data_IF_721914710275
#
_entry.id   IF_721914710275
#
_cell.length_a   1.000
_cell.length_b   1.000
_cell.length_c   1.000
_cell.angle_alpha   90.00
_cell.angle_beta   90.00
_cell.angle_gamma   90.00
#
_symmetry.space_group_name_H-M   'P 1'
#
loop_
_entity.id
_entity.type
_entity.pdbx_description
1 polymer ?
#
# COMPACT_ATOMS: atom_id res chain seq x y z
N UNK A 1 -24.60 -4.61 -2.71
CA UNK A 1 -23.02 -4.74 -2.46
C UNK A 1 -22.63 -6.33 -2.17
N UNK A 2 -22.24 -6.39 -2.97
CA UNK A 2 -21.58 -7.76 -2.73
C UNK A 2 -20.27 -8.18 -1.95
N UNK A 3 -19.92 -9.32 -1.38
CA UNK A 3 -19.19 -9.47 -0.82
C UNK A 3 -17.62 -8.82 -1.30
N UNK A 4 -17.36 -8.65 -2.36
CA UNK A 4 -16.24 -8.17 -3.69
C UNK A 4 -16.49 -7.14 -3.42
N UNK A 5 -17.47 -6.28 -3.28
CA UNK A 5 -17.67 -4.69 -3.65
C UNK A 5 -17.24 -3.94 -1.78
N UNK A 6 -17.70 -4.99 -0.74
CA UNK A 6 -16.61 -3.89 0.43
C UNK A 6 -16.02 -4.85 0.49
N UNK A 7 -15.14 -5.48 0.51
CA UNK A 7 -13.62 -5.48 0.60
C UNK A 7 -12.83 -4.54 -0.27
N UNK A 8 -13.27 -4.45 -1.58
CA UNK A 8 -13.19 -3.41 -2.54
C UNK A 8 -12.53 -1.90 -1.82
N UNK A 9 -14.16 -1.62 -1.31
CA UNK A 9 -14.04 -0.29 -0.92
C UNK A 9 -13.48 -0.25 0.47
N UNK A 10 -13.54 -1.07 1.44
CA UNK A 10 -12.38 -1.04 2.89
C UNK A 10 -10.62 -1.03 2.14
N UNK A 11 -10.65 -1.67 1.31
CA UNK A 11 -9.00 -1.91 1.30
C UNK A 11 -8.63 -0.67 0.45
N UNK A 12 -9.69 -0.11 -0.42
CA UNK A 12 -9.49 1.61 -0.72
C UNK A 12 -9.34 2.64 -0.20
N UNK A 13 -9.96 2.77 1.02
CA UNK A 13 -9.78 3.47 2.48
C UNK A 13 -8.62 3.19 3.08
N UNK A 14 -8.07 1.94 3.16
CA UNK A 14 -6.52 1.93 3.67
C UNK A 14 -5.64 2.11 2.63
N UNK A 15 -5.92 1.94 1.43
CA UNK A 15 -4.82 3.09 0.47
C UNK A 15 -5.27 4.24 0.39
N UNK A 16 -5.88 5.10 1.12
CA UNK A 16 -5.91 6.27 0.92
C UNK A 16 -5.46 6.85 2.58
N UNK A 17 -5.07 6.11 3.22
CA UNK A 17 -4.71 6.44 4.61
C UNK A 17 -3.36 5.91 4.41
N UNK A 18 -2.41 5.02 3.76
CA UNK A 18 -1.27 4.79 3.32
C UNK A 18 -0.63 5.95 2.29
N UNK A 19 -1.69 6.44 1.27
CA UNK A 19 -0.97 7.50 0.85
C UNK A 19 -0.73 8.89 1.45
N UNK A 20 -1.69 9.03 2.44
CA UNK A 20 -1.09 9.80 3.20
C UNK A 20 -0.08 10.35 3.88
N UNK A 21 0.16 8.64 4.87
CA UNK A 21 1.36 8.51 5.31
C UNK A 21 2.99 8.64 4.35
N UNK A 22 2.37 8.13 3.57
CA UNK A 22 3.69 8.63 2.22
C UNK A 22 3.83 10.06 2.04
N UNK A 23 3.61 10.60 1.91
CA UNK A 23 3.79 11.80 1.81
C UNK A 23 3.77 12.64 3.04
N UNK A 24 3.41 12.37 3.95
CA UNK A 24 4.19 12.39 5.63
C UNK A 24 5.72 12.16 5.86
N UNK A 25 5.33 11.10 5.49
CA UNK A 25 7.69 10.66 5.19
C UNK A 25 7.97 11.55 4.36
N UNK A 26 7.50 11.22 3.30
CA UNK A 26 8.41 12.40 2.48
C UNK A 26 8.49 13.85 3.08
N UNK A 27 7.24 14.62 3.60
CA UNK A 27 7.40 16.42 4.13
C UNK A 27 8.76 15.95 5.55
N UNK A 28 8.49 14.84 6.33
CA UNK A 28 9.82 14.78 7.09
C UNK A 28 11.21 14.63 6.71
N UNK A 29 11.13 13.84 5.68
CA UNK A 29 12.71 13.84 4.77
C UNK A 29 12.95 15.12 3.82
N UNK A 30 12.13 15.98 3.77
CA UNK A 30 12.21 17.18 3.03
C UNK A 30 12.90 18.34 4.42
N UNK A 31 12.04 17.89 5.26
CA UNK A 31 12.43 19.11 6.58
C UNK A 31 13.72 18.45 7.39
N UNK A 32 14.29 17.36 7.04
CA UNK A 32 15.84 16.56 8.05
C UNK A 32 16.96 17.27 7.40
N UNK A 33 17.62 17.04 8.34
CA UNK A 33 19.21 17.41 8.12
C UNK A 33 19.43 16.24 7.18
N UNK A 34 21.04 17.09 5.93
CA UNK A 34 21.33 16.23 4.86
C UNK A 34 21.32 14.52 5.32
N UNK A 35 22.35 14.55 6.33
CA UNK A 35 22.16 12.65 6.69
C UNK A 35 21.01 11.73 6.80
N UNK A 36 20.03 12.77 7.65
CA UNK A 36 19.09 11.92 8.08
C UNK A 36 18.21 12.14 7.04
N UNK A 37 17.52 12.52 5.79
CA UNK A 37 17.22 13.04 4.44
C UNK A 37 17.63 11.32 3.99
N UNK A 38 19.65 10.94 3.78
CA UNK A 38 19.20 9.88 2.92
C UNK A 38 18.62 8.91 3.83
N UNK A 39 18.46 8.54 5.13
CA UNK A 39 17.92 7.32 5.85
C UNK A 39 16.33 7.49 5.21
N UNK A 40 15.84 8.77 5.01
CA UNK A 40 14.27 9.07 5.25
C UNK A 40 13.99 8.32 3.43
N UNK A 41 14.57 9.25 2.38
CA UNK A 41 14.47 8.82 1.04
C UNK A 41 15.01 7.44 0.72
N UNK A 42 15.60 6.81 1.04
CA UNK A 42 15.92 5.52 1.00
C UNK A 42 14.66 4.20 1.67
N UNK A 43 14.07 5.18 2.58
CA UNK A 43 12.73 4.32 2.98
C UNK A 43 11.71 4.73 2.06
N UNK A 44 11.61 5.97 1.77
CA UNK A 44 11.05 6.64 0.90
C UNK A 44 10.36 5.82 -0.32
N UNK A 45 11.68 5.62 -1.07
CA UNK A 45 11.73 4.65 -2.25
C UNK A 45 11.46 3.19 -2.32
N UNK A 46 11.73 2.75 -0.95
CA UNK A 46 10.82 1.46 -0.35
C UNK A 46 9.31 1.51 -0.71
N UNK A 47 9.28 2.43 0.63
CA UNK A 47 7.39 2.57 0.19
C UNK A 47 6.50 2.67 -1.05
N UNK A 48 7.04 3.73 -1.78
CA UNK A 48 7.00 4.10 -2.94
C UNK A 48 6.61 2.87 -4.20
N UNK A 49 8.29 2.28 -4.02
CA UNK A 49 8.06 0.65 -4.54
C UNK A 49 6.99 -0.23 -4.37
N UNK A 50 6.75 -0.56 -2.78
CA UNK A 50 6.03 -1.57 -2.51
C UNK A 50 4.15 -1.26 -2.68
N UNK A 51 3.78 0.95 -2.63
CA UNK A 51 2.51 1.02 -2.77
C UNK A 51 2.04 0.73 -4.28
N UNK A 52 3.56 1.08 -5.04
CA UNK A 52 3.10 0.63 -6.64
C UNK A 52 2.46 -1.15 -6.57
N UNK A 53 3.51 -1.54 -6.67
CA UNK A 53 3.37 -3.03 -6.62
C UNK A 53 1.88 -3.62 -5.89
N UNK A 54 1.55 -3.13 -4.87
CA UNK A 54 0.02 -3.53 -4.06
C UNK A 54 -1.06 -3.06 -5.34
N UNK A 55 -1.02 -1.55 -5.39
CA UNK A 55 -1.86 -0.76 -5.74
C UNK A 55 -2.31 -1.36 -7.33
N UNK A 56 -0.63 -2.53 -8.18
CA UNK A 56 -1.06 -2.93 -9.17
C UNK A 56 -1.87 -3.97 -9.17
N UNK A 57 -1.35 -4.90 -7.87
CA UNK A 57 -2.59 -6.02 -7.63
C UNK A 57 -4.04 -6.02 -7.05
N UNK A 58 -4.21 -4.75 -6.46
CA UNK A 58 -5.26 -4.12 -6.01
C UNK A 58 -6.38 -3.63 -7.56
N UNK A 59 -5.80 -3.69 -8.32
CA UNK A 59 -6.37 -3.12 -9.52
C UNK A 59 -7.01 -4.55 -10.06
N UNK A 60 -5.87 -5.17 -10.07
CA UNK A 60 -6.09 -6.84 -10.44
C UNK A 60 -7.16 -7.18 -9.71
N UNK A 61 -7.45 -6.89 -8.61
CA UNK A 61 -8.94 -8.32 -7.71
C UNK A 61 -9.82 -7.13 -8.20
N UNK A 62 -9.78 -5.41 -8.38
CA UNK A 62 -10.92 -4.98 -8.73
C UNK A 62 -11.62 -5.80 -10.01
N UNK A 63 -10.56 -5.93 -10.98
CA UNK A 63 -10.59 -6.29 -12.21
C UNK A 63 -11.42 -8.14 -12.18
N UNK A 64 -11.19 -8.63 -11.27
CA UNK A 64 -11.47 -9.95 -11.00
C UNK A 64 -12.95 -9.93 -11.32
N UNK A 65 -13.53 -11.17 -11.70
CA UNK A 65 -14.94 -11.75 -11.99
C UNK A 65 -15.39 -11.97 -10.21
N UNK A 66 -16.58 -12.49 -9.93
CA UNK A 66 -16.90 -12.76 -8.90
C UNK A 66 -16.10 -14.12 -8.04
N UNK A 67 -16.49 -14.90 -9.47
CA UNK A 67 -15.86 -16.69 -9.71
C UNK A 67 -14.38 -16.52 -9.40
N UNK A 68 -13.78 -15.58 -9.77
CA UNK A 68 -12.17 -15.16 -9.85
C UNK A 68 -11.21 -14.70 -7.94
N UNK A 69 -12.73 -13.86 -8.10
CA UNK A 69 -12.77 -12.82 -6.61
C UNK A 69 -11.41 -13.67 -5.65
N UNK A 70 -11.53 -14.77 -5.38
CA UNK A 70 -11.42 -15.30 -3.77
C UNK A 70 -10.09 -15.31 -4.04
N UNK A 71 -9.96 -16.04 -5.33
CA UNK A 71 -7.77 -16.27 -5.72
C UNK A 71 -7.40 -15.14 -5.89
N UNK A 72 -7.64 -14.07 -6.66
CA UNK A 72 -6.91 -12.58 -6.49
C UNK A 72 -6.42 -12.27 -5.34
N UNK A 73 -8.24 -12.22 -4.64
CA UNK A 73 -7.88 -11.91 -2.74
C UNK A 73 -6.50 -12.58 -2.36
N UNK A 74 -6.43 -13.66 -2.04
CA UNK A 74 -5.77 -14.69 -1.00
C UNK A 74 -4.00 -13.94 -1.95
N UNK A 75 -3.45 -14.18 -3.47
CA UNK A 75 -2.13 -13.25 -3.24
C UNK A 75 -2.31 -11.87 -3.27
N UNK A 76 -3.44 -10.93 -3.28
CA UNK A 76 -3.64 -9.66 -3.03
C UNK A 76 -3.16 -9.54 -1.19
N UNK A 77 -3.46 -9.76 -0.29
CA UNK A 77 -3.51 -10.50 1.23
C UNK A 77 -2.10 -10.37 1.09
N UNK A 78 -1.15 -11.98 0.45
CA UNK A 78 0.16 -11.69 1.13
C UNK A 78 0.78 -11.09 0.53
N UNK A 79 0.41 -9.92 -0.64
CA UNK A 79 1.11 -8.66 -0.55
C UNK A 79 1.13 -7.61 0.23
N UNK A 80 0.11 -7.54 0.08
CA UNK A 80 -0.99 -6.23 1.43
C UNK A 80 -0.24 -6.90 3.18
N UNK A 81 -0.07 -7.93 3.70
CA UNK A 81 0.44 -8.24 5.02
C UNK A 81 2.25 -7.90 4.91
N UNK A 82 2.96 -8.39 3.33
CA UNK A 82 4.25 -7.62 3.35
C UNK A 82 4.06 -6.74 3.84
N UNK A 83 3.75 -5.64 2.75
CA UNK A 83 4.09 -4.43 2.73
C UNK A 83 3.71 -3.76 4.10
N UNK A 84 2.34 -4.00 5.10
CA UNK A 84 2.14 -3.19 5.81
C UNK A 84 3.06 -3.54 7.52
N UNK A 85 3.53 -5.26 6.77
CA UNK A 85 4.75 -5.41 8.05
C UNK A 85 5.85 -4.23 8.07
N UNK A 86 5.87 -3.45 6.96
CA UNK A 86 7.11 -2.91 6.79
C UNK A 86 7.00 -1.03 7.37
N UNK A 87 5.17 -0.77 7.02
CA UNK A 87 4.49 0.30 7.62
C UNK A 87 4.83 0.14 9.20
N UNK A 88 4.04 -1.11 9.37
CA UNK A 88 4.07 -1.04 11.15
C UNK A 88 5.45 -1.23 12.12
N UNK A 89 6.66 -1.31 11.65
CA UNK A 89 7.61 -1.56 11.92
C UNK A 89 8.69 -0.60 12.53
N UNK A 90 7.91 0.73 12.75
CA UNK A 90 8.42 1.72 13.25
C UNK A 90 7.42 2.30 14.36
#
# INVERSE_FOLDING_TARGET
MSQKDAYIAKKEAQFHELRAKIELVKAKAEKATAESRIKYNKQLKDLEAKHKDITNWFDKLRSASEDGFEAVKSSFESAWQEFSSLFNKN
#
